data_IF_659424215955
#
_entry.id   IF_659424215955
#
_cell.length_a   1.000
_cell.length_b   1.000
_cell.length_c   1.000
_cell.angle_alpha   90.00
_cell.angle_beta   90.00
_cell.angle_gamma   90.00
#
_symmetry.space_group_name_H-M   'P 1'
#
loop_
_entity.id
_entity.type
_entity.pdbx_description
1 polymer ?
#
# COMPACT_ATOMS: atom_id res chain seq x y z
N UNK A 1 -53.39 44.25 -55.63
CA UNK A 1 -51.74 45.27 -56.08
C UNK A 1 -50.56 44.22 -54.95
N UNK A 2 -50.07 43.99 -55.56
CA UNK A 2 -48.60 42.27 -55.46
C UNK A 2 -47.89 42.87 -54.04
N UNK A 3 -47.40 42.01 -53.85
CA UNK A 3 -47.16 40.33 -54.50
C UNK A 3 -45.78 39.63 -54.00
N UNK A 4 -45.90 38.40 -54.92
CA UNK A 4 -44.41 37.49 -54.68
C UNK A 4 -44.00 36.91 -53.83
N UNK A 5 -43.61 35.77 -53.03
CA UNK A 5 -43.65 34.43 -53.71
C UNK A 5 -42.06 34.09 -54.33
N UNK A 6 -41.43 32.90 -54.29
CA UNK A 6 -41.23 31.70 -53.34
C UNK A 6 -39.76 31.39 -52.92
N UNK A 7 -39.99 30.96 -52.15
CA UNK A 7 -39.46 29.12 -52.13
C UNK A 7 -38.21 28.31 -52.67
N UNK A 8 -37.84 26.70 -52.36
CA UNK A 8 -38.11 26.14 -51.81
C UNK A 8 -37.03 25.25 -51.15
N UNK A 9 -37.30 23.64 -50.66
CA UNK A 9 -36.50 23.16 -50.96
C UNK A 9 -35.06 22.13 -50.36
N UNK A 10 -34.53 21.13 -49.55
CA UNK A 10 -35.16 19.98 -49.29
C UNK A 10 -33.76 18.86 -48.87
N UNK A 11 -33.95 18.65 -47.48
CA UNK A 11 -34.10 17.11 -47.72
C UNK A 11 -32.66 16.24 -47.76
N UNK A 12 -32.35 15.20 -46.85
CA UNK A 12 -31.56 13.77 -46.19
C UNK A 12 -30.09 14.06 -46.46
N UNK A 13 -29.81 13.20 -45.59
CA UNK A 13 -29.14 11.59 -45.05
C UNK A 13 -27.90 11.31 -46.05
N UNK A 14 -26.66 11.15 -45.13
CA UNK A 14 -26.06 9.53 -45.54
C UNK A 14 -24.37 9.67 -45.66
N UNK A 15 -23.51 8.82 -45.13
CA UNK A 15 -22.49 8.43 -45.66
C UNK A 15 -21.25 8.63 -45.48
N UNK A 16 -20.31 7.33 -45.13
CA UNK A 16 -18.61 7.67 -44.88
C UNK A 16 -18.18 7.59 -46.28
N UNK A 17 -16.82 7.59 -46.17
CA UNK A 17 -15.77 7.00 -47.09
C UNK A 17 -14.61 7.00 -46.70
N UNK A 18 -14.27 5.58 -46.83
CA UNK A 18 -12.76 4.99 -47.01
C UNK A 18 -12.13 5.00 -47.99
N UNK A 19 -10.52 5.54 -48.66
CA UNK A 19 -10.08 4.57 -49.55
C UNK A 19 -8.47 5.32 -49.53
N UNK A 20 -7.35 4.02 -49.72
CA UNK A 20 -6.20 4.24 -49.81
C UNK A 20 -5.31 4.77 -50.22
N UNK A 21 -3.84 4.38 -50.10
CA UNK A 21 -2.43 4.94 -50.22
C UNK A 21 -1.79 4.57 -52.01
N UNK A 22 -0.86 6.15 -52.18
CA UNK A 22 -0.31 5.41 -53.26
C UNK A 22 0.84 6.78 -53.57
N UNK A 23 2.09 6.80 -54.41
CA UNK A 23 3.23 7.04 -54.61
C UNK A 23 3.93 7.86 -54.77
N UNK A 24 5.07 8.89 -54.64
CA UNK A 24 6.20 9.18 -54.75
C UNK A 24 6.89 10.11 -56.12
N UNK A 25 7.06 11.07 -55.93
CA UNK A 25 8.46 11.04 -57.10
C UNK A 25 9.45 12.13 -56.27
N UNK A 26 10.46 12.02 -57.07
CA UNK A 26 11.86 12.43 -56.31
C UNK A 26 12.38 14.62 -56.85
N UNK A 27 13.65 14.71 -56.34
CA UNK A 27 14.85 15.58 -56.67
C UNK A 27 15.07 16.56 -55.52
N UNK A 28 15.70 17.47 -55.80
CA UNK A 28 17.36 17.17 -55.39
C UNK A 28 18.23 18.36 -55.14
N UNK A 29 19.13 18.64 -53.84
CA UNK A 29 20.37 19.64 -53.67
C UNK A 29 19.86 20.18 -52.48
N UNK A 30 21.07 20.67 -51.49
CA UNK A 30 22.93 20.23 -51.52
C UNK A 30 22.90 20.58 -49.93
N UNK A 31 23.90 20.71 -49.51
CA UNK A 31 25.16 20.59 -48.33
C UNK A 31 24.46 21.24 -46.82
N UNK A 32 24.77 20.87 -45.99
CA UNK A 32 25.46 21.87 -44.23
C UNK A 32 25.28 20.57 -43.52
N UNK A 33 25.92 20.22 -43.06
CA UNK A 33 26.80 19.65 -41.96
C UNK A 33 26.73 19.59 -40.12
N UNK A 34 26.05 18.61 -39.94
CA UNK A 34 26.18 18.20 -37.93
C UNK A 34 25.84 17.08 -38.19
N UNK A 35 26.47 16.26 -37.16
CA UNK A 35 26.36 14.87 -37.11
C UNK A 35 25.76 14.75 -35.43
N UNK A 36 24.34 14.03 -35.01
CA UNK A 36 23.76 13.43 -33.90
C UNK A 36 22.53 12.84 -34.13
N UNK A 37 21.79 11.57 -33.98
CA UNK A 37 20.31 11.04 -34.07
C UNK A 37 19.64 11.50 -34.45
N UNK A 38 18.42 10.59 -34.98
CA UNK A 38 17.05 10.95 -34.97
C UNK A 38 16.61 10.63 -33.87
N UNK A 39 15.47 11.06 -33.52
CA UNK A 39 14.64 10.55 -32.65
C UNK A 39 12.91 11.21 -33.25
N UNK A 40 12.39 10.09 -33.49
CA UNK A 40 11.09 10.46 -34.10
C UNK A 40 10.07 11.41 -33.27
N UNK A 41 9.32 11.83 -33.92
CA UNK A 41 7.79 12.64 -33.30
C UNK A 41 6.46 11.29 -32.85
N UNK A 42 6.14 11.53 -31.54
CA UNK A 42 5.01 10.75 -31.00
C UNK A 42 4.60 9.30 -31.55
N UNK A 43 4.58 8.69 -30.52
CA UNK A 43 4.07 7.15 -30.78
C UNK A 43 2.45 7.35 -30.25
N UNK A 44 1.61 6.67 -31.32
CA UNK A 44 0.45 6.66 -30.97
C UNK A 44 0.67 5.20 -30.70
N UNK A 45 -0.42 4.93 -29.68
CA UNK A 45 -0.91 3.81 -29.32
C UNK A 45 -1.60 2.93 -30.27
N UNK A 46 -0.84 1.89 -30.60
CA UNK A 46 -2.00 1.17 -32.06
C UNK A 46 -2.49 0.23 -30.75
N UNK A 47 -4.22 0.20 -30.83
CA UNK A 47 -5.25 -1.21 -30.60
C UNK A 47 -5.50 -2.04 -31.82
N UNK A 48 -5.40 -2.73 -31.98
CA UNK A 48 -6.01 -3.84 -32.74
C UNK A 48 -6.56 -4.53 -32.30
N UNK A 49 -7.67 -5.21 -33.09
CA UNK A 49 -8.21 -6.40 -32.58
C UNK A 49 -8.13 -7.88 -33.28
N UNK A 50 -8.05 -8.75 -32.96
CA UNK A 50 -7.91 -9.85 -33.75
C UNK A 50 -8.68 -10.48 -34.56
N UNK A 51 -9.48 -11.38 -35.01
CA UNK A 51 -10.40 -11.93 -35.56
C UNK A 51 -11.34 -12.33 -34.70
N UNK A 52 -11.24 -12.68 -33.38
CA UNK A 52 -11.84 -13.43 -32.94
C UNK A 52 -12.13 -12.32 -31.88
N UNK A 53 -11.94 -10.74 -31.85
CA UNK A 53 -12.62 -9.45 -31.43
C UNK A 53 -11.68 -9.12 -29.95
N UNK A 54 -10.85 -9.76 -29.84
CA UNK A 54 -9.87 -9.26 -28.70
C UNK A 54 -8.92 -8.50 -29.18
N UNK A 55 -8.46 -7.33 -27.94
CA UNK A 55 -8.13 -5.97 -27.97
C UNK A 55 -6.37 -6.23 -27.40
N UNK A 56 -5.19 -6.29 -28.33
CA UNK A 56 -3.84 -6.38 -27.60
C UNK A 56 -3.40 -4.75 -27.89
N UNK A 57 -2.28 -4.75 -27.27
CA UNK A 57 -1.86 -3.21 -27.07
C UNK A 57 -0.12 -3.55 -26.86
N UNK A 58 1.00 -3.05 -27.24
CA UNK A 58 2.73 -3.30 -27.32
C UNK A 58 3.46 -2.28 -27.59
N UNK A 59 4.42 -1.61 -26.95
CA UNK A 59 5.58 -0.60 -26.99
C UNK A 59 7.07 -0.50 -27.10
N UNK A 60 7.70 -0.18 -28.24
CA UNK A 60 9.09 0.31 -28.19
C UNK A 60 9.48 1.38 -29.63
N UNK A 61 9.86 2.31 -29.31
CA UNK A 61 10.67 2.74 -27.89
C UNK A 61 10.90 4.26 -27.94
N UNK A 62 11.36 4.89 -26.58
CA UNK A 62 11.64 6.45 -26.19
C UNK A 62 11.06 7.93 -26.89
N UNK A 63 11.15 8.93 -26.03
CA UNK A 63 11.38 9.60 -25.24
C UNK A 63 10.89 10.80 -24.65
N UNK A 64 10.96 12.04 -23.76
CA UNK A 64 10.79 12.59 -22.67
C UNK A 64 9.62 13.73 -22.47
N UNK A 65 8.93 14.02 -21.59
CA UNK A 65 8.46 15.16 -21.04
C UNK A 65 6.94 15.57 -21.40
N UNK A 66 6.44 15.73 -20.01
CA UNK A 66 5.46 16.46 -19.50
C UNK A 66 5.46 17.08 -18.25
N UNK A 67 5.53 18.05 -18.10
CA UNK A 67 5.62 18.88 -16.80
C UNK A 67 4.86 18.72 -16.12
N UNK A 68 4.72 18.82 -14.60
CA UNK A 68 4.14 19.01 -13.45
C UNK A 68 4.32 20.24 -13.03
N UNK A 69 3.94 21.06 -12.98
CA UNK A 69 4.18 22.46 -12.24
C UNK A 69 4.48 22.02 -10.61
N UNK A 70 5.45 22.50 -10.02
CA UNK A 70 6.01 22.40 -8.38
C UNK A 70 4.79 23.39 -7.57
N UNK A 71 3.64 22.29 -7.25
CA UNK A 71 3.57 22.64 -5.64
C UNK A 71 4.18 22.22 -4.20
N UNK A 72 3.88 23.26 -3.62
CA UNK A 72 5.30 23.28 -2.80
C UNK A 72 5.58 21.49 -1.83
N UNK A 73 6.94 21.06 -1.74
CA UNK A 73 7.02 20.20 -1.34
C UNK A 73 6.91 20.29 0.18
N UNK A 74 6.05 19.19 1.07
CA UNK A 74 6.18 19.30 2.28
C UNK A 74 7.63 18.77 2.87
N UNK A 75 7.64 19.31 4.12
CA UNK A 75 9.79 19.06 4.11
C UNK A 75 9.67 17.37 4.70
N UNK A 76 10.87 16.89 4.53
CA UNK A 76 10.89 15.47 4.46
C UNK A 76 11.07 15.26 5.75
N UNK A 77 11.01 16.28 6.88
CA UNK A 77 11.29 16.07 8.10
C UNK A 77 10.40 16.19 8.85
N UNK A 78 9.01 16.31 8.41
CA UNK A 78 7.92 15.91 9.18
C UNK A 78 6.88 14.82 9.11
N UNK A 79 7.01 13.61 7.62
CA UNK A 79 6.63 12.43 7.38
C UNK A 79 7.60 11.75 8.17
N UNK A 80 8.67 11.73 8.81
CA UNK A 80 9.43 10.75 9.63
C UNK A 80 8.68 10.97 10.91
N UNK A 81 8.46 11.74 11.51
CA UNK A 81 8.02 11.85 13.10
C UNK A 81 6.86 11.19 13.16
N UNK A 82 5.60 10.80 12.38
CA UNK A 82 4.51 9.99 12.34
C UNK A 82 4.27 8.71 12.49
N UNK A 83 5.45 7.74 12.54
CA UNK A 83 5.79 6.67 11.83
C UNK A 83 5.56 5.45 13.29
N UNK A 84 6.03 6.40 14.15
CA UNK A 84 6.92 5.71 15.71
C UNK A 84 5.43 5.12 16.60
N UNK A 85 4.70 3.96 16.21
CA UNK A 85 3.91 3.68 17.14
C UNK A 85 3.57 3.97 18.48
N UNK A 86 4.95 3.99 19.57
CA UNK A 86 5.08 4.19 20.72
C UNK A 86 6.23 5.34 20.73
N UNK A 87 6.39 6.10 21.16
CA UNK A 87 7.78 6.59 22.36
C UNK A 87 7.66 6.86 23.51
N UNK A 88 9.58 6.07 23.78
CA UNK A 88 10.01 5.97 25.21
C UNK A 88 10.30 7.64 25.14
N UNK A 89 9.94 7.81 26.87
CA UNK A 89 10.58 9.05 27.41
C UNK A 89 10.93 9.18 28.65
N UNK A 90 12.11 9.31 28.56
CA UNK A 90 12.89 9.35 29.99
C UNK A 90 13.22 10.40 30.60
N UNK A 91 12.80 10.70 32.13
CA UNK A 91 12.26 11.30 32.60
C UNK A 91 13.33 11.14 34.03
N UNK A 92 13.59 12.14 33.97
CA UNK A 92 14.66 12.91 35.53
C UNK A 92 16.24 12.32 34.78
N UNK A 93 16.79 12.22 36.31
CA UNK A 93 18.46 11.90 36.07
C UNK A 93 18.43 10.27 37.44
N UNK A 94 19.33 9.45 37.38
CA UNK A 94 19.91 8.84 38.03
C UNK A 94 20.13 9.45 39.13
N UNK A 95 19.81 9.01 40.44
CA UNK A 95 19.01 7.76 41.09
C UNK A 95 17.83 7.27 40.74
N UNK A 96 17.19 8.06 40.16
CA UNK A 96 15.46 8.82 40.31
C UNK A 96 15.49 8.41 38.78
N UNK A 97 15.49 8.02 37.67
CA UNK A 97 15.10 8.03 36.26
C UNK A 97 14.09 7.17 36.45
N UNK A 98 13.29 7.70 35.35
CA UNK A 98 12.05 6.75 34.90
C UNK A 98 12.37 6.79 33.32
N UNK A 99 11.79 5.43 33.38
CA UNK A 99 11.51 4.91 31.52
C UNK A 99 10.08 5.14 31.61
N UNK A 100 9.41 5.99 30.68
CA UNK A 100 7.64 5.98 30.31
C UNK A 100 7.59 5.14 29.13
N UNK A 101 6.15 5.30 28.52
CA UNK A 101 6.21 4.78 27.18
C UNK A 101 4.93 5.34 26.78
N UNK A 102 4.31 5.89 25.71
CA UNK A 102 3.71 7.14 25.11
C UNK A 102 2.99 6.14 24.08
N UNK A 103 1.85 5.70 24.16
CA UNK A 103 1.12 5.01 22.51
C UNK A 103 0.50 5.94 21.61
N UNK A 104 0.96 6.33 20.65
CA UNK A 104 0.79 7.51 19.24
C UNK A 104 -0.27 6.84 18.59
N UNK A 105 -0.80 5.93 18.98
CA UNK A 105 -2.01 5.36 17.88
C UNK A 105 -3.39 5.55 18.36
N UNK A 106 -4.66 5.67 17.72
CA UNK A 106 -6.16 5.63 18.32
C UNK A 106 -6.45 3.72 18.57
N UNK A 107 -5.65 3.18 19.05
CA UNK A 107 -5.41 1.69 19.20
C UNK A 107 -4.84 0.89 20.31
N UNK A 108 -4.76 0.07 20.58
CA UNK A 108 -3.76 -0.66 21.76
C UNK A 108 -2.52 -0.90 20.94
N UNK A 109 -1.30 -1.04 22.05
CA UNK A 109 -0.22 -1.23 21.52
C UNK A 109 0.54 -1.92 22.36
N UNK A 110 1.27 -3.15 21.90
CA UNK A 110 2.28 -3.70 22.68
C UNK A 110 3.34 -3.13 22.77
N UNK A 111 3.99 -2.54 23.78
CA UNK A 111 5.46 -2.52 23.56
C UNK A 111 6.62 -3.33 24.73
N UNK A 112 7.97 -3.13 24.35
CA UNK A 112 8.57 -4.04 24.60
C UNK A 112 9.61 -2.81 24.85
N UNK A 113 10.11 -2.80 26.74
CA UNK A 113 11.44 -2.04 26.74
C UNK A 113 12.65 -3.08 27.18
N UNK A 114 13.64 -2.53 26.52
CA UNK A 114 14.73 -3.77 26.48
C UNK A 114 15.95 -2.51 26.77
N UNK A 115 17.29 -3.04 27.32
CA UNK A 115 18.07 -2.71 27.26
C UNK A 115 19.30 -3.02 26.16
N UNK A 116 19.83 -2.12 25.60
CA UNK A 116 21.05 -2.96 24.43
C UNK A 116 22.44 -2.38 25.15
N UNK A 117 22.25 -1.65 26.15
CA UNK A 117 23.62 -1.63 27.13
C UNK A 117 23.18 -1.12 28.86
N UNK A 118 23.64 -1.53 29.69
CA UNK A 118 23.04 -1.48 30.84
C UNK A 118 24.15 -1.75 31.82
N UNK A 119 25.52 -0.89 31.85
CA UNK A 119 26.21 -0.97 33.20
C UNK A 119 25.99 -0.54 34.14
N UNK A 120 26.14 -1.56 35.21
CA UNK A 120 26.11 -0.87 36.69
C UNK A 120 24.25 0.01 36.76
N UNK A 121 23.05 -0.52 36.35
CA UNK A 121 21.69 -0.29 36.28
C UNK A 121 20.92 -1.33 36.76
N UNK A 122 19.90 -0.84 38.06
CA UNK A 122 19.30 -1.58 38.19
C UNK A 122 17.64 -1.07 37.85
N UNK A 123 16.96 -1.95 37.45
CA UNK A 123 15.49 -1.59 36.57
C UNK A 123 14.70 -2.25 37.53
N UNK A 124 13.53 -1.35 37.93
CA UNK A 124 12.33 -2.30 38.57
C UNK A 124 11.13 -1.55 37.55
N UNK A 125 10.03 -2.58 37.34
CA UNK A 125 10.44 -3.80 36.93
C UNK A 125 11.49 -4.21 36.19
N UNK A 126 12.39 -5.33 36.04
CA UNK A 126 13.46 -5.48 35.37
C UNK A 126 13.13 -5.88 34.03
N UNK A 127 14.10 -5.59 33.71
CA UNK A 127 14.62 -5.76 31.85
C UNK A 127 14.65 -7.03 31.33
N UNK A 128 14.31 -7.41 29.98
CA UNK A 128 12.99 -6.94 29.60
C UNK A 128 12.15 -6.40 30.21
N UNK A 129 10.89 -6.02 29.43
CA UNK A 129 9.80 -6.12 30.08
C UNK A 129 8.67 -5.85 28.79
N UNK A 130 7.34 -6.38 28.80
CA UNK A 130 6.51 -5.92 28.24
C UNK A 130 5.27 -5.46 28.66
N UNK A 131 4.47 -4.61 27.83
CA UNK A 131 3.30 -4.04 28.72
C UNK A 131 2.24 -3.49 27.38
N UNK A 132 0.96 -3.55 27.84
CA UNK A 132 -0.08 -3.18 26.95
C UNK A 132 -0.46 -1.70 27.17
N UNK A 133 -0.72 -0.68 26.01
CA UNK A 133 -0.77 0.50 26.16
C UNK A 133 -2.24 0.59 25.38
N UNK A 134 -3.28 1.11 26.19
CA UNK A 134 -4.17 1.77 25.89
C UNK A 134 -4.14 2.59 24.39
N UNK A 135 -5.11 2.88 23.38
CA UNK A 135 -5.05 3.61 22.94
C UNK A 135 -4.50 5.48 23.24
N UNK A 136 -3.57 5.62 22.64
CA UNK A 136 -3.21 7.42 23.46
C UNK A 136 -2.88 7.52 24.56
N UNK A 137 -2.67 6.05 25.33
CA UNK A 137 -2.44 6.37 27.01
C UNK A 137 -0.89 5.82 26.50
N UNK A 138 -0.04 6.58 28.51
CA UNK A 138 1.00 6.64 28.86
C UNK A 138 0.98 5.63 30.13
N UNK A 139 2.17 5.06 30.16
CA UNK A 139 2.95 4.18 31.38
C UNK A 139 4.12 4.38 31.60
N UNK A 140 4.21 4.47 33.02
CA UNK A 140 5.54 4.02 34.18
C UNK A 140 5.97 2.88 33.63
N UNK A 141 6.84 2.32 32.65
CA UNK A 141 7.58 1.08 32.44
C UNK A 141 8.62 0.38 33.12
N UNK A 142 9.56 1.42 33.82
CA UNK A 142 10.70 0.68 34.58
C UNK A 142 11.20 2.38 35.71
N UNK A 143 11.14 1.91 36.98
CA UNK A 143 12.62 3.10 37.55
C UNK A 143 14.00 2.54 37.09
N UNK A 144 14.77 3.38 36.82
CA UNK A 144 15.82 2.77 36.62
C UNK A 144 16.59 3.40 38.06
N UNK A 145 17.52 2.90 38.42
CA UNK A 145 18.77 3.29 39.69
C UNK A 145 20.47 3.25 39.21
N UNK A 146 21.27 3.33 39.92
CA UNK A 146 22.38 2.74 39.36
C UNK A 146 22.56 1.57 40.96
N UNK A 147 22.97 0.62 40.19
CA UNK A 147 23.54 -0.74 40.97
C UNK A 147 24.31 -0.28 42.23
N UNK A 148 25.54 0.19 41.86
CA UNK A 148 26.03 0.82 42.68
C UNK A 148 26.27 2.40 42.83
N UNK A 149 26.01 3.08 43.41
CA UNK A 149 26.15 4.48 43.30
C UNK A 149 27.58 5.23 43.05
N UNK A 150 28.40 4.72 43.39
CA UNK A 150 29.96 4.97 43.55
C UNK A 150 30.08 4.94 42.13
N UNK A 151 29.80 4.11 40.80
CA UNK A 151 29.99 4.43 39.67
C UNK A 151 29.29 4.60 38.53
N UNK A 152 29.72 5.27 37.58
CA UNK A 152 28.55 5.89 36.43
C UNK A 152 27.71 4.34 35.99
N UNK A 153 26.71 4.58 35.88
CA UNK A 153 25.42 3.65 35.17
C UNK A 153 24.86 3.86 33.54
N UNK A 154 25.69 3.98 32.95
CA UNK A 154 25.45 3.92 31.41
C UNK A 154 24.36 3.12 30.43
N UNK A 155 23.19 3.78 30.38
CA UNK A 155 22.35 3.07 29.78
C UNK A 155 21.76 3.31 28.47
N UNK A 156 21.47 2.84 27.04
CA UNK A 156 21.03 1.95 26.03
C UNK A 156 19.46 1.89 26.04
N UNK A 157 18.46 2.48 26.55
CA UNK A 157 17.28 2.16 25.98
C UNK A 157 16.70 2.04 25.07
N UNK A 158 15.68 0.52 24.42
CA UNK A 158 15.68 0.80 23.68
C UNK A 158 14.05 0.08 23.60
N UNK A 159 12.87 0.91 22.63
CA UNK A 159 11.78 0.51 23.17
C UNK A 159 11.02 -0.20 21.74
N UNK A 160 10.54 -1.13 21.87
CA UNK A 160 10.01 -1.90 20.61
C UNK A 160 8.46 -1.47 20.70
N UNK A 161 7.48 -1.52 19.23
CA UNK A 161 6.00 -1.54 19.45
C UNK A 161 5.51 -2.08 18.31
N UNK A 162 4.48 -2.91 18.51
CA UNK A 162 3.71 -3.76 17.86
C UNK A 162 2.29 -3.51 17.66
N UNK A 163 1.03 -3.31 16.65
CA UNK A 163 0.07 -2.79 16.72
C UNK A 163 -1.02 -3.57 17.00
N UNK A 164 -1.57 -3.31 17.96
CA UNK A 164 -2.83 -4.45 18.99
C UNK A 164 -3.13 -5.31 19.92
N UNK A 165 -3.76 -5.57 20.30
CA UNK A 165 -3.49 -6.29 21.93
C UNK A 165 -3.35 -7.83 21.57
N UNK A 166 -2.55 -8.27 21.82
CA UNK A 166 -1.65 -9.91 21.70
C UNK A 166 -2.84 -11.02 22.24
N UNK A 167 -3.76 -10.58 23.41
CA UNK A 167 -5.05 -11.24 23.14
C UNK A 167 -6.24 -11.01 22.50
N UNK A 168 -5.90 -10.23 21.46
CA UNK A 168 -7.44 -10.45 20.44
C UNK A 168 -7.78 -11.86 20.18
N UNK A 169 -9.09 -11.79 19.96
CA UNK A 169 -9.55 -13.11 19.37
C UNK A 169 -10.29 -12.85 18.22
N UNK A 170 -9.66 -12.83 17.47
CA UNK A 170 -10.18 -12.48 15.73
C UNK A 170 -11.24 -13.63 15.63
N UNK A 171 -12.74 -13.16 15.09
CA UNK A 171 -13.99 -13.95 14.74
C UNK A 171 -13.92 -14.06 13.19
N UNK A 172 -14.31 -15.48 12.42
CA UNK A 172 -14.45 -15.86 11.46
C UNK A 172 -15.84 -14.71 10.86
N UNK A 173 -15.25 -13.51 10.41
CA UNK A 173 -16.02 -12.39 10.00
C UNK A 173 -15.88 -12.65 8.29
N UNK A 174 -16.94 -12.65 7.59
CA UNK A 174 -17.43 -11.99 6.45
C UNK A 174 -16.60 -10.83 6.10
N UNK A 175 -15.73 -10.62 5.23
CA UNK A 175 -15.74 -8.59 4.91
C UNK A 175 -15.85 -8.23 3.88
N UNK A 176 -16.31 -7.56 3.20
CA UNK A 176 -16.77 -7.03 1.90
C UNK A 176 -15.57 -6.62 0.83
N UNK A 177 -15.69 -6.80 0.08
CA UNK A 177 -14.66 -6.39 -1.04
C UNK A 177 -14.32 -4.57 -0.40
N UNK A 178 -13.55 -4.20 -0.39
CA UNK A 178 -12.92 -3.03 -0.59
C UNK A 178 -13.27 -1.86 -1.75
N UNK A 179 -13.95 -2.09 -2.49
CA UNK A 179 -13.93 -1.35 -3.61
C UNK A 179 -15.40 -1.70 -4.41
N UNK A 180 -15.93 -0.51 -5.15
CA UNK A 180 -17.38 -1.37 -5.70
C UNK A 180 -16.84 -0.87 -7.07
N UNK A 181 -16.31 -0.34 -7.44
CA UNK A 181 -15.84 0.64 -8.74
C UNK A 181 -15.12 -0.18 -10.05
N UNK A 182 -14.81 -1.21 -9.70
CA UNK A 182 -14.07 -2.09 -10.45
C UNK A 182 -14.27 -3.37 -10.25
N UNK A 183 -14.11 -4.18 -11.81
CA UNK A 183 -14.30 -5.70 -11.59
C UNK A 183 -13.44 -6.62 -10.54
N UNK A 184 -13.40 -7.36 -10.19
CA UNK A 184 -12.49 -8.09 -8.65
C UNK A 184 -11.28 -9.01 -9.78
N UNK A 185 -10.05 -8.39 -9.63
CA UNK A 185 -8.99 -8.88 -10.69
C UNK A 185 -7.81 -9.08 -9.31
N UNK A 186 -7.61 -9.68 -8.64
CA UNK A 186 -6.47 -10.44 -7.23
C UNK A 186 -4.69 -10.55 -8.26
N UNK A 187 -3.96 -9.68 -8.85
CA UNK A 187 -2.65 -9.85 -8.83
C UNK A 187 -1.79 -10.52 -8.00
N UNK A 188 -2.22 -10.84 -6.80
CA UNK A 188 -1.39 -11.34 -5.74
C UNK A 188 -2.17 -12.41 -4.60
N UNK A 189 -2.24 -13.77 -4.43
CA UNK A 189 -2.97 -14.07 -3.97
C UNK A 189 -2.12 -14.57 -2.01
N UNK A 190 -2.61 -15.56 -1.67
CA UNK A 190 -1.85 -16.00 0.00
C UNK A 190 -0.48 -16.90 -0.38
N UNK A 191 0.36 -16.14 0.22
CA UNK A 191 1.88 -17.07 -0.08
C UNK A 191 2.67 -16.44 -1.62
N UNK A 192 1.92 -15.14 -1.92
CA UNK A 192 2.29 -14.91 -2.77
C UNK A 192 4.07 -14.75 -2.90
N UNK A 193 4.52 -14.94 -4.31
CA UNK A 193 6.08 -14.75 -3.76
C UNK A 193 6.92 -13.37 -4.01
N UNK A 194 6.63 -12.08 -4.48
CA UNK A 194 6.45 -10.87 -4.44
C UNK A 194 6.77 -10.54 -3.02
N UNK A 195 5.80 -10.58 -2.19
CA UNK A 195 5.45 -9.53 -1.19
C UNK A 195 4.49 -10.36 -0.15
N UNK A 196 4.09 -11.85 -0.21
CA UNK A 196 3.14 -12.49 0.93
C UNK A 196 3.87 -13.78 1.49
N UNK A 197 5.64 -13.50 1.74
CA UNK A 197 6.17 -14.58 1.94
C UNK A 197 6.22 -14.36 3.39
N UNK A 198 6.01 -13.07 4.19
CA UNK A 198 6.59 -12.60 6.24
C UNK A 198 5.02 -13.08 6.64
N UNK A 199 5.46 -13.35 7.69
CA UNK A 199 4.12 -13.45 8.69
C UNK A 199 3.46 -12.17 8.91
N UNK A 200 3.75 -10.84 8.41
CA UNK A 200 2.51 -10.00 8.58
C UNK A 200 1.79 -9.75 7.40
N UNK A 201 2.00 -10.53 6.38
CA UNK A 201 1.42 -10.32 4.94
C UNK A 201 1.30 -11.86 4.29
N UNK A 202 1.65 -13.02 4.98
CA UNK A 202 1.33 -14.30 4.33
C UNK A 202 -0.05 -14.30 3.78
N UNK A 203 -1.41 -14.02 4.59
CA UNK A 203 -2.98 -14.22 3.85
C UNK A 203 -3.37 -12.63 3.37
N UNK A 204 -2.42 -11.77 2.73
CA UNK A 204 -2.74 -10.53 2.25
C UNK A 204 -3.36 -10.95 0.40
N UNK A 205 -3.99 -10.15 0.16
CA UNK A 205 -4.21 -10.02 -1.36
C UNK A 205 -4.19 -8.52 -1.98
N UNK A 206 -3.72 -8.60 -2.90
CA UNK A 206 -3.34 -7.39 -3.99
C UNK A 206 -4.89 -7.36 -4.88
N UNK A 207 -4.88 -6.72 -4.69
CA UNK A 207 -6.21 -6.43 -5.69
C UNK A 207 -5.68 -5.38 -6.81
N UNK A 208 -5.91 -5.42 -8.17
CA UNK A 208 -5.48 -4.79 -9.28
C UNK A 208 -6.57 -3.37 -9.07
N UNK A 209 -5.90 -2.00 -8.94
CA UNK A 209 -6.92 -0.96 -9.20
C UNK A 209 -6.38 0.30 -9.69
N UNK A 210 -6.62 1.10 -10.50
CA UNK A 210 -6.39 1.85 -10.92
C UNK A 210 -6.39 2.91 -10.16
N UNK A 211 -5.11 3.76 -10.03
CA UNK A 211 -5.31 4.96 -8.99
C UNK A 211 -6.06 5.40 -9.14
N UNK A 212 -6.67 6.11 -7.64
CA UNK A 212 -7.96 7.26 -7.89
C UNK A 212 -9.23 6.36 -7.52
N UNK A 213 -9.19 4.92 -7.44
CA UNK A 213 -10.47 3.98 -7.29
C UNK A 213 -10.99 4.20 -6.11
N UNK A 214 -11.94 4.85 -5.36
CA UNK A 214 -11.97 4.88 -3.76
C UNK A 214 -12.33 3.43 -2.83
N UNK A 215 -11.50 3.20 -2.04
CA UNK A 215 -11.38 2.78 -1.29
C UNK A 215 -11.87 2.38 0.19
N UNK A 216 -12.65 1.39 0.19
CA UNK A 216 -13.87 1.07 1.09
C UNK A 216 -13.71 0.41 2.27
N UNK A 217 -14.08 1.10 3.59
CA UNK A 217 -13.76 -0.35 4.93
C UNK A 217 -14.69 -1.48 4.51
N UNK A 218 -13.99 -2.57 4.42
CA UNK A 218 -14.34 -4.17 4.43
C UNK A 218 -15.38 -4.39 5.41
N UNK A 219 -14.61 -3.69 6.82
CA UNK A 219 -15.78 -4.31 7.90
C UNK A 219 -15.58 -3.03 8.97
N UNK A 220 -16.79 -2.60 9.63
CA UNK A 220 -17.10 -1.16 10.54
C UNK A 220 -15.84 -2.00 11.93
N UNK A 221 -15.25 -0.31 12.34
CA UNK A 221 -14.57 -0.24 13.70
C UNK A 221 -13.81 0.93 13.60
N UNK A 222 -12.45 1.11 14.54
CA UNK A 222 -11.83 2.39 14.39
C UNK A 222 -11.26 2.40 13.73
N UNK A 223 -10.78 3.28 12.90
CA UNK A 223 -9.51 3.96 12.00
C UNK A 223 -7.88 3.91 12.84
N UNK A 224 -7.08 3.48 13.65
CA UNK A 224 -5.99 3.10 14.01
C UNK A 224 -4.82 3.95 14.03
N UNK A 225 -4.57 3.54 12.60
CA UNK A 225 -3.71 4.57 11.84
C UNK A 225 -3.93 5.13 10.65
N UNK A 226 -3.40 6.08 10.63
CA UNK A 226 -3.28 6.64 8.75
C UNK A 226 -1.76 6.90 8.70
N UNK A 227 -1.29 6.72 7.30
CA UNK A 227 0.17 7.06 7.31
C UNK A 227 0.06 7.84 5.65
N UNK A 228 -0.17 8.76 5.63
CA UNK A 228 0.23 9.60 4.40
C UNK A 228 1.02 10.05 4.01
N UNK A 229 2.39 10.61 4.36
CA UNK A 229 3.25 10.91 4.14
C UNK A 229 4.03 10.53 2.82
N UNK A 230 3.69 9.50 2.06
CA UNK A 230 4.63 8.85 1.29
C UNK A 230 3.76 9.10 -0.51
N UNK A 231 5.16 9.84 -1.44
CA UNK A 231 4.90 10.17 -2.56
C UNK A 231 4.89 9.32 -3.97
N UNK A 232 5.87 8.09 -3.38
CA UNK A 232 6.83 7.70 -4.99
C UNK A 232 6.57 6.21 -4.47
N UNK A 233 6.58 5.25 -5.82
CA UNK A 233 6.59 4.16 -5.78
C UNK A 233 8.26 3.33 -6.16
N UNK A 234 8.17 2.27 -6.33
CA UNK A 234 9.41 1.61 -7.06
C UNK A 234 10.02 0.12 -6.47
N UNK A 235 10.61 -0.73 -6.89
CA UNK A 235 11.12 -1.85 -6.54
C UNK A 235 12.35 -1.81 -6.11
N UNK A 236 13.12 -0.81 -5.57
CA UNK A 236 14.41 -1.15 -4.63
C UNK A 236 13.88 -0.85 -3.21
N UNK A 237 13.78 -1.99 -2.01
CA UNK A 237 13.80 -2.71 -1.15
C UNK A 237 14.16 -1.67 -0.14
N UNK A 238 15.05 -1.12 -0.26
CA UNK A 238 15.92 0.03 0.62
C UNK A 238 15.20 0.97 0.79
N UNK A 239 14.74 1.85 -0.55
CA UNK A 239 14.47 2.94 -0.79
C UNK A 239 12.92 3.43 -0.83
N UNK A 240 12.47 1.69 -1.08
CA UNK A 240 10.83 2.08 -0.92
C UNK A 240 10.00 1.01 -0.02
N UNK A 241 10.81 0.00 0.54
CA UNK A 241 10.12 -0.63 1.66
C UNK A 241 9.95 0.29 3.00
N UNK A 242 8.62 -0.48 3.39
CA UNK A 242 7.68 0.30 4.82
C UNK A 242 7.20 1.45 4.36
N UNK A 243 7.52 2.05 3.22
CA UNK A 243 7.48 3.31 2.81
C UNK A 243 6.04 3.12 1.98
N UNK A 244 4.78 2.41 2.24
CA UNK A 244 3.35 2.63 1.28
C UNK A 244 2.30 3.66 2.53
N UNK A 245 1.58 4.43 1.90
CA UNK A 245 0.43 5.06 2.27
C UNK A 245 -0.42 3.98 2.68
N UNK A 246 -0.89 3.90 4.05
CA UNK A 246 -1.96 2.82 4.49
C UNK A 246 -2.52 3.60 5.60
N UNK A 247 -4.08 2.83 5.58
CA UNK A 247 -4.82 2.75 6.75
C UNK A 247 -5.42 1.70 7.37
N UNK A 248 -5.39 1.52 8.51
CA UNK A 248 -5.42 0.56 9.58
C UNK A 248 -6.55 0.92 10.26
N UNK A 249 -7.39 -0.70 10.51
CA UNK A 249 -8.59 -0.16 10.91
C UNK A 249 -8.85 -1.59 12.20
N UNK A 250 -8.90 -1.00 13.42
CA UNK A 250 -9.13 -2.13 14.19
C UNK A 250 -10.82 -2.76 14.62
N UNK A 251 -10.67 -3.65 14.27
CA UNK A 251 -12.41 -3.96 14.79
C UNK A 251 -12.73 -4.32 15.90
N UNK A 252 -13.47 -5.00 16.34
CA UNK A 252 -13.94 -5.37 18.42
C UNK A 252 -13.65 -6.80 18.67
N UNK A 253 -13.10 -7.65 17.69
CA UNK A 253 -13.33 -8.19 18.12
C UNK A 253 -11.00 -8.09 18.20
N UNK A 254 -10.37 -7.25 17.81
CA UNK A 254 -8.69 -7.06 18.64
C UNK A 254 -8.32 -7.13 16.87
N UNK A 255 -9.09 -7.67 16.01
CA UNK A 255 -8.06 -8.06 14.86
C UNK A 255 -8.17 -7.03 13.66
N UNK A 256 -7.11 -6.51 12.91
CA UNK A 256 -6.89 -4.91 12.33
C UNK A 256 -7.05 -5.48 10.73
N UNK A 257 -7.94 -4.81 9.94
CA UNK A 257 -7.48 -4.67 8.39
C UNK A 257 -7.00 -3.44 8.16
N UNK A 258 -5.79 -3.30 7.22
CA UNK A 258 -4.56 -3.18 6.72
C UNK A 258 -5.21 -2.61 5.00
N UNK A 259 -4.92 -1.40 4.58
CA UNK A 259 -5.02 -1.04 3.29
C UNK A 259 -4.16 0.06 2.36
N UNK A 260 -3.60 -0.60 1.87
CA UNK A 260 -2.11 -0.31 1.70
C UNK A 260 -1.69 0.26 0.62
N UNK A 261 -0.54 0.75 0.41
CA UNK A 261 -0.59 1.37 -1.85
C UNK A 261 -1.07 2.74 -1.99
N UNK A 262 -1.75 3.04 -0.77
CA UNK A 262 -2.83 4.33 -0.87
C UNK A 262 -2.58 5.45 -1.32
N UNK A 263 -3.55 6.52 -2.34
CA UNK A 263 -2.65 7.61 -3.13
C UNK A 263 -2.23 8.56 -2.24
N UNK A 264 -1.11 9.22 -2.67
CA UNK A 264 -1.05 10.55 -1.69
C UNK A 264 -1.88 11.46 -1.85
N UNK A 265 -2.09 12.38 -0.99
CA UNK A 265 -3.53 13.02 -0.42
C UNK A 265 -5.23 12.62 -0.78
N UNK A 266 -4.99 10.94 -0.64
CA UNK A 266 -6.31 10.28 -0.99
C UNK A 266 -6.87 10.18 0.49
N UNK A 267 -6.68 10.31 1.33
CA UNK A 267 -7.22 10.04 2.61
C UNK A 267 -8.50 11.01 2.54
N UNK A 268 -9.41 10.15 3.41
CA UNK A 268 -10.85 10.77 3.73
C UNK A 268 -11.40 10.29 5.08
N UNK A 269 -10.41 10.06 6.15
CA UNK A 269 -10.07 9.75 7.34
C UNK A 269 -9.34 10.33 7.72
N UNK A 270 -9.26 10.05 9.55
CA UNK A 270 -8.79 10.73 10.19
C UNK A 270 -8.21 9.46 11.12
N UNK A 271 -7.04 9.03 11.78
CA UNK A 271 -6.75 8.17 13.45
C UNK A 271 -8.02 8.46 14.10
N UNK A 272 -8.85 7.64 15.12
CA UNK A 272 -9.45 8.19 15.75
C UNK A 272 -10.86 7.98 15.69
N UNK A 273 -11.24 7.87 14.02
CA UNK A 273 -12.52 8.02 13.44
C UNK A 273 -13.15 6.17 13.41
N UNK A 274 -14.39 6.97 13.84
CA UNK A 274 -15.19 5.29 13.84
C UNK A 274 -15.89 4.88 12.17
N UNK A 275 -15.66 4.02 11.67
CA UNK A 275 -16.17 3.59 10.11
C UNK A 275 -16.90 2.75 10.02
N UNK A 276 -17.97 2.60 9.20
CA UNK A 276 -18.99 1.69 9.16
C UNK A 276 -18.26 0.94 7.91
N UNK A 277 -18.94 -0.36 7.61
CA UNK A 277 -18.89 -1.08 6.43
C UNK A 277 -19.37 -0.53 5.30
N UNK A 278 -18.26 0.33 4.00
CA UNK A 278 -18.60 0.33 2.62
C UNK A 278 -18.20 2.20 3.04
N UNK A 279 -17.72 2.34 4.25
CA UNK A 279 -17.29 3.82 4.33
C UNK A 279 -15.82 4.07 3.68
N UNK A 280 -15.78 4.83 2.82
CA UNK A 280 -14.88 5.57 2.08
C UNK A 280 -13.38 5.86 3.25
N UNK A 281 -12.44 5.26 2.64
CA UNK A 281 -11.33 5.30 3.60
C UNK A 281 -10.17 6.14 3.00
N UNK A 282 -10.11 6.10 1.53
CA UNK A 282 -9.24 6.24 1.18
C UNK A 282 -9.29 6.07 -0.89
N UNK A 283 -8.19 7.01 -1.31
CA UNK A 283 -8.38 6.28 -2.48
C UNK A 283 -7.18 5.35 -3.14
N UNK A 284 -7.24 4.40 -4.01
CA UNK A 284 -5.82 3.56 -4.11
C UNK A 284 -4.60 4.16 -4.99
N UNK A 285 -3.99 3.49 -4.89
CA UNK A 285 -2.57 4.15 -5.18
C UNK A 285 -1.27 3.49 -5.87
N UNK A 286 -0.07 3.44 -6.04
CA UNK A 286 0.70 3.08 -6.35
C UNK A 286 2.22 3.21 -5.52
N UNK A 287 2.03 3.93 -3.64
CA UNK A 287 3.03 4.54 -2.91
C UNK A 287 3.80 3.15 -2.27
N UNK A 288 4.71 3.02 -2.23
CA UNK A 288 6.07 2.36 -1.27
C UNK A 288 6.25 1.48 -2.49
N UNK A 289 6.56 -0.05 -1.76
CA UNK A 289 7.15 -0.92 -2.69
C UNK A 289 6.48 -1.23 -3.65
N UNK A 290 6.31 -1.09 -4.73
CA UNK A 290 4.93 -1.50 -5.62
C UNK A 290 5.98 -1.61 -7.34
N UNK A 291 5.43 -2.49 -7.72
CA UNK A 291 5.59 -2.09 -9.37
C UNK A 291 4.50 -1.71 -10.17
N UNK A 292 3.04 -1.12 -9.80
CA UNK A 292 1.98 -1.07 -10.50
C UNK A 292 0.81 -0.90 -9.58
N UNK A 293 -0.01 0.09 -10.00
CA UNK A 293 -1.14 0.30 -9.11
C UNK A 293 -2.06 -1.22 -8.44
N UNK A 294 -2.08 -0.92 -7.08
CA UNK A 294 -3.34 -1.60 -6.52
C UNK A 294 -3.53 -1.83 -4.85
N UNK A 295 -4.16 -2.29 -4.64
CA UNK A 295 -4.88 -2.27 -3.56
C UNK A 295 -4.34 -3.22 -2.46
N UNK A 296 -3.21 -3.62 -2.05
CA UNK A 296 -2.88 -4.48 -0.74
C UNK A 296 -3.64 -4.43 0.34
N UNK A 297 -4.59 -5.80 0.50
CA UNK A 297 -5.86 -5.97 1.74
C UNK A 297 -4.76 -6.84 2.69
N UNK A 298 -4.65 -6.98 4.04
CA UNK A 298 -4.65 -8.00 4.89
C UNK A 298 -5.18 -7.70 5.92
N UNK A 299 -5.53 -8.78 6.91
CA UNK A 299 -6.39 -8.73 8.12
C UNK A 299 -5.42 -9.43 9.18
N UNK A 300 -4.88 -8.38 10.30
CA UNK A 300 -3.25 -8.81 10.93
C UNK A 300 -3.80 -8.52 12.21
N UNK A 301 -2.93 -9.72 13.51
CA UNK A 301 -3.16 -9.53 14.66
C UNK A 301 -1.91 -9.91 15.28
N UNK A 302 -2.06 -9.05 16.72
CA UNK A 302 -0.64 -9.28 17.71
C UNK A 302 -0.32 -10.24 18.10
N UNK A 303 0.64 -11.37 17.75
CA UNK A 303 1.00 -12.46 18.53
C UNK A 303 2.16 -12.29 19.38
N UNK A 304 2.12 -11.51 20.16
CA UNK A 304 2.72 -11.60 21.70
C UNK A 304 4.08 -10.53 21.00
N UNK A 305 4.27 -9.46 20.52
CA UNK A 305 5.32 -9.10 19.81
C UNK A 305 5.73 -9.13 18.64
N UNK A 306 4.75 -9.75 17.99
CA UNK A 306 4.95 -10.21 16.67
C UNK A 306 3.74 -9.60 15.39
N UNK A 307 3.54 -9.19 14.26
CA UNK A 307 2.16 -8.92 14.13
C UNK A 307 2.07 -9.94 12.56
N UNK A 308 1.00 -10.53 12.68
CA UNK A 308 0.83 -11.88 11.72
C UNK A 308 -0.63 -11.87 11.08
N UNK A 309 -0.44 -11.92 9.50
CA UNK A 309 -1.58 -11.90 8.74
C UNK A 309 -2.53 -13.11 9.26
N UNK A 310 -3.61 -13.15 9.28
CA UNK A 310 -4.42 -13.90 9.73
C UNK A 310 -5.57 -14.81 8.61
N UNK A 311 -6.22 -16.28 8.36
CA UNK A 311 -6.93 -16.16 7.15
C UNK A 311 -8.01 -14.74 7.54
N UNK A 312 -9.03 -14.73 6.10
CA UNK A 312 -10.36 -13.98 6.44
C UNK A 312 -10.93 -14.87 5.32
N UNK A 313 -12.52 -14.11 5.21
CA UNK A 313 -13.60 -14.96 4.26
C UNK A 313 -13.72 -12.86 3.80
N UNK A 314 -14.09 -13.18 2.22
CA UNK A 314 -14.62 -11.99 2.00
C UNK A 314 -15.40 -12.25 0.85
N UNK A 315 -16.69 -11.16 0.82
CA UNK A 315 -17.45 -11.46 0.06
C UNK A 315 -17.25 -11.19 -1.70
N UNK A 316 -17.55 -11.45 -2.31
CA UNK A 316 -17.79 -11.18 -3.87
C UNK A 316 -18.74 -10.88 -4.49
N UNK A 317 -18.98 -10.42 -5.78
CA UNK A 317 -20.22 -10.29 -6.07
C UNK A 317 -20.87 -11.56 -6.73
N UNK A 318 -19.97 -12.88 -6.89
CA UNK A 318 -21.30 -13.99 -6.86
C UNK A 318 -21.17 -14.95 -5.93
N UNK A 319 -20.86 -14.44 -4.59
CA UNK A 319 -20.75 -14.96 -3.25
C UNK A 319 -19.51 -15.24 -2.83
N UNK A 320 -19.04 -15.59 -1.68
CA UNK A 320 -17.73 -15.58 -0.80
C UNK A 320 -16.21 -15.90 -2.15
N UNK A 321 -15.24 -15.05 -2.29
CA UNK A 321 -14.69 -15.08 -3.01
C UNK A 321 -13.65 -16.50 -2.02
N UNK A 322 -13.60 -17.55 -3.31
CA UNK A 322 -12.99 -18.64 -3.33
C UNK A 322 -11.28 -18.47 -3.79
N UNK A 323 -10.22 -18.23 -3.07
CA UNK A 323 -8.97 -17.95 -3.46
C UNK A 323 -8.38 -19.37 -3.51
N UNK A 324 -7.62 -20.09 -4.75
CA UNK A 324 -6.86 -20.67 -4.65
C UNK A 324 -5.89 -20.76 -3.23
N UNK A 325 -6.04 -22.16 -2.55
CA UNK A 325 -4.32 -22.17 -1.88
C UNK A 325 -3.22 -22.37 -2.40
N UNK A 326 -2.38 -21.86 -1.86
CA UNK A 326 -1.40 -22.15 -2.60
C UNK A 326 -0.66 -23.41 -2.76
N UNK A 327 -1.53 -24.82 -2.15
CA UNK A 327 -0.91 -26.09 -1.94
C UNK A 327 -1.50 -26.75 -3.18
N UNK A 328 -2.79 -25.92 -3.89
CA UNK A 328 -3.35 -26.79 -5.00
C UNK A 328 -2.60 -26.12 -5.99
N UNK A 329 -1.32 -25.46 -6.25
CA UNK A 329 -0.79 -25.25 -7.31
C UNK A 329 0.60 -26.03 -7.66
N UNK A 330 0.72 -27.02 -7.05
CA UNK A 330 1.36 -28.18 -7.22
C UNK A 330 0.83 -29.15 -8.55
N UNK A 331 1.10 -28.92 -10.02
CA UNK A 331 1.12 -29.39 -11.17
C UNK A 331 0.92 -28.96 -12.14
N UNK A 332 1.62 -28.05 -13.19
CA UNK A 332 1.82 -27.54 -14.31
C UNK A 332 3.01 -27.36 -14.25
N UNK A 333 3.70 -28.08 -15.48
CA UNK A 333 5.45 -27.65 -16.16
C UNK A 333 5.87 -28.20 -15.24
N UNK A 334 6.81 -29.62 -15.21
CA UNK A 334 8.49 -29.86 -14.87
C UNK A 334 8.43 -30.37 -16.44
N UNK A 335 9.62 -30.84 -17.27
CA UNK A 335 9.57 -31.28 -18.05
C UNK A 335 9.91 -32.44 -17.35
N UNK A 336 10.01 -33.64 -18.02
CA UNK A 336 10.54 -35.13 -17.45
C UNK A 336 11.40 -35.04 -18.68
N UNK A 337 12.72 -35.48 -17.66
CA UNK A 337 13.92 -35.76 -17.91
C UNK A 337 13.87 -37.33 -18.76
N UNK A 338 14.22 -37.86 -19.48
CA UNK A 338 13.89 -39.54 -19.97
C UNK A 338 14.22 -39.70 -19.13
N UNK A 339 13.61 -41.34 -19.40
CA UNK A 339 13.89 -42.81 -19.14
C UNK A 339 14.33 -42.94 -19.93
N UNK A 340 14.96 -43.79 -20.50
CA UNK A 340 15.62 -44.97 -21.21
C UNK A 340 16.13 -46.13 -21.00
N UNK A 341 15.54 -46.79 -20.89
CA UNK A 341 15.70 -48.77 -21.21
C UNK A 341 16.55 -49.12 -19.88
N UNK A 342 16.09 -50.06 -18.90
CA UNK A 342 16.64 -51.57 -19.69
C UNK A 342 15.08 -52.14 -19.10
#
# INVERSE_FOLDING_TARGET
MPGHCPAPASVRDAAAIRVRAGPRWLLLAVCGSALAPACGAAGTLYAWRDADGVAHYGDHATDPQRAATPAARPQPQQAAADAALAQLRVDGQLPRQQAWADNRVDGPVQVQLRSRRADNLAAVPALPLRALLPARGSALLSRLYPGDPRYPSPCELVLEAVPGDPAAKPQDALYRLPFDAAPVRVDQGVGGRFSHRDAQNYYALDFALAEGTPVLAARAGTVMQVQAGFAAAGLDRERFGGRANFVRILHADGSMALYAHLAPQGMAVRAGQRVVAGQRLALSGNTGLSSAPHLHFAVQVNRGMRLDAIPFRMAGALGELRLPRSEDATDATQPVPGGAAL
#
